data_IF_422258350828
#
_entry.id   IF_422258350828
#
_cell.length_a   1.000
_cell.length_b   1.000
_cell.length_c   1.000
_cell.angle_alpha   90.00
_cell.angle_beta   90.00
_cell.angle_gamma   90.00
#
_symmetry.space_group_name_H-M   'P 1'
#
loop_
_entity.id
_entity.type
_entity.pdbx_description
1 polymer ?
#
# COMPACT_ATOMS: atom_id res chain seq x y z
N UNK A 1 -0.83 -4.28 -20.63
CA UNK A 1 -2.37 -4.39 -20.74
C UNK A 1 -3.11 -3.71 -22.04
N UNK A 2 -2.63 -2.70 -22.81
CA UNK A 2 -2.87 -2.11 -23.63
C UNK A 2 -1.96 -2.86 -24.99
N UNK A 3 -0.77 -2.98 -24.93
CA UNK A 3 0.16 -2.93 -26.00
C UNK A 3 -0.13 -4.60 -26.27
N UNK A 4 0.51 -5.19 -25.39
CA UNK A 4 0.53 -6.39 -25.17
C UNK A 4 -0.79 -7.76 -25.38
N UNK A 5 -1.74 -6.95 -24.43
CA UNK A 5 -3.14 -7.96 -24.52
C UNK A 5 -4.00 -7.43 -24.67
N UNK A 6 -4.11 -6.37 -25.99
CA UNK A 6 -5.05 -5.81 -26.12
C UNK A 6 -6.64 -5.31 -25.50
N UNK A 7 -5.77 -5.08 -24.39
CA UNK A 7 -7.19 -4.76 -23.24
C UNK A 7 -7.00 -3.11 -23.51
N UNK A 8 -7.73 -2.71 -24.38
CA UNK A 8 -8.40 -1.42 -24.65
C UNK A 8 -9.17 -1.33 -25.13
N UNK A 9 -10.25 -0.76 -25.90
CA UNK A 9 -11.33 -0.62 -26.30
C UNK A 9 -11.16 -0.34 -28.07
N UNK A 10 -10.39 1.18 -27.78
CA UNK A 10 -10.35 1.44 -29.24
C UNK A 10 -9.39 1.06 -29.76
N UNK A 11 -8.29 0.34 -29.28
CA UNK A 11 -7.24 0.17 -29.90
C UNK A 11 -7.77 -1.43 -30.28
N UNK A 12 -8.91 -1.79 -29.79
CA UNK A 12 -8.80 -3.34 -29.67
C UNK A 12 -8.24 -4.68 -29.55
N UNK A 13 -8.28 -5.85 -29.68
CA UNK A 13 -7.30 -7.03 -29.82
C UNK A 13 -6.12 -7.19 -30.45
N UNK A 14 -5.64 -6.03 -30.46
CA UNK A 14 -4.29 -6.43 -31.21
C UNK A 14 -2.88 -6.36 -30.34
N UNK A 15 -2.51 -7.13 -31.13
CA UNK A 15 -0.73 -7.44 -30.61
C UNK A 15 0.31 -6.10 -31.06
N UNK A 16 0.70 -5.21 -30.43
CA UNK A 16 1.62 -4.09 -30.31
C UNK A 16 3.16 -4.47 -29.96
N UNK A 17 3.03 -5.44 -29.66
CA UNK A 17 4.22 -5.40 -28.25
C UNK A 17 5.12 -6.71 -29.41
N UNK A 18 6.51 -6.60 -29.83
CA UNK A 18 7.40 -7.16 -29.98
C UNK A 18 7.40 -8.64 -29.22
N UNK A 19 7.42 -9.26 -29.48
CA UNK A 19 8.02 -10.82 -29.27
C UNK A 19 9.23 -11.18 -29.31
N UNK A 20 10.10 -10.48 -29.35
CA UNK A 20 11.33 -10.78 -29.65
C UNK A 20 12.29 -9.90 -28.41
N UNK A 21 12.89 -10.50 -27.68
CA UNK A 21 13.74 -9.70 -26.51
C UNK A 21 14.82 -9.19 -27.44
N UNK A 22 14.90 -8.77 -28.56
CA UNK A 22 16.01 -8.05 -29.28
C UNK A 22 16.32 -7.37 -29.02
N UNK A 23 17.30 -6.74 -27.91
CA UNK A 23 17.76 -5.77 -27.93
C UNK A 23 18.06 -4.49 -28.97
N UNK A 24 17.94 -4.81 -29.92
CA UNK A 24 18.62 -4.43 -31.47
C UNK A 24 17.18 -4.15 -32.41
N UNK A 25 16.29 -4.21 -32.17
CA UNK A 25 15.09 -4.02 -33.10
C UNK A 25 14.66 -2.42 -32.46
N UNK A 26 15.19 -1.22 -33.34
CA UNK A 26 14.44 0.45 -33.45
C UNK A 26 13.32 0.33 -33.85
N UNK A 27 12.76 -0.85 -34.66
CA UNK A 27 11.21 -0.21 -35.44
C UNK A 27 10.25 -0.70 -34.98
N UNK A 28 9.03 -0.16 -34.26
CA UNK A 28 7.20 -0.67 -34.14
C UNK A 28 6.91 -0.61 -35.33
N UNK A 29 6.68 -2.10 -35.27
CA UNK A 29 5.54 -2.51 -36.21
C UNK A 29 3.96 -1.69 -36.36
N UNK A 30 4.32 -0.18 -35.94
CA UNK A 30 3.16 0.72 -36.09
C UNK A 30 2.97 2.16 -36.24
N UNK A 31 2.28 3.16 -36.75
CA UNK A 31 2.39 4.47 -37.26
C UNK A 31 2.90 4.86 -35.95
N UNK A 32 3.66 6.28 -35.92
CA UNK A 32 3.52 7.08 -35.09
C UNK A 32 2.30 7.63 -34.96
N UNK A 33 0.99 7.79 -35.25
CA UNK A 33 -0.18 8.30 -35.00
C UNK A 33 -0.37 7.07 -34.04
N UNK A 34 -0.22 5.94 -34.54
CA UNK A 34 -0.86 4.56 -33.49
C UNK A 34 -0.01 4.89 -32.11
N UNK A 35 1.11 5.42 -31.95
CA UNK A 35 1.79 5.26 -30.83
C UNK A 35 1.28 6.42 -29.84
N UNK A 36 1.26 7.60 -30.59
CA UNK A 36 0.37 8.82 -29.87
C UNK A 36 -0.52 8.03 -29.24
N UNK A 37 -1.65 7.27 -30.06
CA UNK A 37 -2.29 6.65 -29.13
C UNK A 37 -2.72 6.31 -28.28
N UNK A 38 -1.89 5.30 -28.47
CA UNK A 38 -1.19 4.34 -26.90
C UNK A 38 -0.98 5.10 -25.84
N UNK A 39 0.07 5.86 -26.11
CA UNK A 39 0.61 6.86 -25.14
C UNK A 39 -0.38 7.35 -24.40
N UNK A 40 -1.61 8.33 -25.23
CA UNK A 40 -2.75 8.72 -24.40
C UNK A 40 -3.45 7.57 -23.80
N UNK A 41 -3.66 6.26 -24.05
CA UNK A 41 -5.01 5.73 -23.40
C UNK A 41 -4.00 5.11 -22.01
N UNK A 42 -2.53 4.87 -22.24
CA UNK A 42 -1.51 4.43 -20.91
C UNK A 42 -1.87 5.61 -19.94
N UNK A 43 -1.57 6.58 -20.51
CA UNK A 43 -1.85 7.82 -19.80
C UNK A 43 -2.95 8.23 -19.03
N UNK A 44 -4.46 8.12 -19.91
CA UNK A 44 -5.58 7.76 -19.26
C UNK A 44 -6.00 6.73 -18.33
N UNK A 45 -5.63 5.61 -18.20
CA UNK A 45 -5.73 4.30 -17.43
C UNK A 45 -5.05 4.64 -16.73
N UNK A 46 -3.78 5.13 -16.71
CA UNK A 46 -2.92 5.69 -15.46
C UNK A 46 -3.44 6.88 -14.48
N UNK A 47 -4.30 7.42 -15.11
CA UNK A 47 -4.96 8.95 -14.24
C UNK A 47 -6.02 8.08 -14.00
N UNK A 48 -7.03 7.31 -14.24
CA UNK A 48 -8.17 6.37 -13.68
C UNK A 48 -8.04 5.67 -12.38
N UNK A 49 -6.30 4.79 -12.91
CA UNK A 49 -6.18 4.31 -11.38
C UNK A 49 -5.81 5.36 -10.24
N UNK A 50 -5.24 6.06 -10.66
CA UNK A 50 -4.94 7.18 -9.41
C UNK A 50 -6.09 7.90 -9.22
N UNK A 51 -7.18 8.26 -9.98
CA UNK A 51 -8.33 9.11 -9.52
C UNK A 51 -9.18 7.98 -8.23
N UNK A 52 -9.16 6.79 -8.52
CA UNK A 52 -9.84 6.01 -7.98
C UNK A 52 -9.10 5.44 -6.76
N UNK A 53 -7.85 4.76 -6.51
CA UNK A 53 -7.22 5.04 -5.40
C UNK A 53 -7.24 6.04 -4.47
N UNK A 54 -6.83 7.47 -5.00
CA UNK A 54 -7.44 8.79 -4.65
C UNK A 54 -8.40 8.85 -3.61
N UNK A 55 -9.63 8.21 -4.45
CA UNK A 55 -10.59 8.29 -3.98
C UNK A 55 -11.22 7.65 -2.74
N UNK A 56 -11.10 6.46 -3.21
CA UNK A 56 -10.67 4.97 -2.11
C UNK A 56 -9.81 5.62 -0.88
N UNK A 57 -8.68 6.17 -1.06
CA UNK A 57 -8.10 5.73 0.11
C UNK A 57 -8.90 7.40 1.01
N UNK A 58 -9.43 8.64 0.23
CA UNK A 58 -9.83 9.95 0.76
C UNK A 58 -11.20 9.54 1.70
N UNK A 59 -11.74 8.29 0.44
CA UNK A 59 -12.81 7.70 2.17
C UNK A 59 -12.90 7.44 2.89
N UNK A 60 -12.14 6.39 3.14
CA UNK A 60 -11.16 5.94 4.85
C UNK A 60 -10.37 6.32 5.09
N UNK A 61 -10.10 7.72 5.15
CA UNK A 61 -9.35 8.21 5.30
C UNK A 61 -9.37 8.59 7.26
N UNK A 62 -10.29 8.46 7.87
CA UNK A 62 -10.52 8.42 9.31
C UNK A 62 -9.63 6.99 9.24
N UNK A 63 -10.05 6.62 9.37
CA UNK A 63 -9.99 4.65 9.24
C UNK A 63 -8.27 4.33 9.01
N UNK A 64 -7.62 4.86 8.12
CA UNK A 64 -6.02 5.39 7.88
C UNK A 64 -5.76 5.98 9.10
N UNK A 65 -6.23 7.11 9.60
CA UNK A 65 -5.43 7.88 10.01
C UNK A 65 -5.15 7.21 11.81
N UNK A 66 -6.41 6.61 11.88
CA UNK A 66 -6.58 5.73 13.18
C UNK A 66 -5.35 4.55 13.39
N UNK A 67 -5.92 3.77 11.93
CA UNK A 67 -4.33 2.60 11.88
C UNK A 67 -3.10 3.55 12.06
N UNK A 68 -2.85 4.52 11.40
CA UNK A 68 -1.75 4.58 11.37
C UNK A 68 -0.96 5.85 12.60
N UNK A 69 -1.84 5.87 13.65
CA UNK A 69 -1.15 6.07 15.14
C UNK A 69 -1.06 4.71 15.52
N UNK A 70 -1.88 3.58 15.93
CA UNK A 70 -1.31 2.01 15.87
C UNK A 70 0.26 1.63 15.74
N UNK A 71 0.48 2.04 14.45
CA UNK A 71 1.71 1.56 13.81
C UNK A 71 2.92 2.49 14.02
N UNK A 72 2.68 3.84 15.00
CA UNK A 72 3.33 4.61 15.49
C UNK A 72 3.95 4.29 17.03
N UNK A 73 2.83 3.79 17.14
CA UNK A 73 3.15 3.27 18.30
C UNK A 73 3.76 1.92 18.92
N UNK A 74 3.07 0.64 17.74
CA UNK A 74 3.80 -0.45 17.83
C UNK A 74 4.64 -1.00 16.46
N UNK A 75 4.69 0.30 15.74
CA UNK A 75 6.17 -0.12 14.28
C UNK A 75 5.55 -1.24 13.59
N UNK A 76 4.41 -2.12 13.58
CA UNK A 76 4.11 -3.74 12.76
C UNK A 76 2.45 -3.85 13.47
N UNK A 77 1.88 -4.22 12.77
CA UNK A 77 0.43 -4.74 12.31
C UNK A 77 0.23 -6.15 11.68
N UNK A 78 -0.22 -7.22 12.73
CA UNK A 78 -0.92 -8.45 11.79
C UNK A 78 -1.40 -7.88 10.86
N UNK A 79 -1.84 -9.27 9.97
CA UNK A 79 -3.05 -9.36 9.32
C UNK A 79 -4.11 -9.44 10.22
N UNK A 80 -4.35 -10.10 11.56
CA UNK A 80 -5.65 -10.09 12.27
C UNK A 80 -6.15 -8.59 12.46
N UNK A 81 -5.03 -8.13 13.06
CA UNK A 81 -5.16 -6.66 14.05
C UNK A 81 -5.35 -5.52 12.59
N UNK A 82 -5.41 -5.75 11.40
CA UNK A 82 -5.41 -5.01 10.05
C UNK A 82 -7.06 -5.25 9.42
N UNK A 83 -7.24 -5.98 9.68
CA UNK A 83 -8.79 -6.52 9.35
C UNK A 83 -9.68 -6.23 10.78
N UNK A 84 -8.98 -6.36 11.68
CA UNK A 84 -10.38 -5.62 12.42
C UNK A 84 -10.02 -4.29 12.87
N UNK A 85 -9.13 -3.78 12.53
CA UNK A 85 -9.51 -2.59 12.99
C UNK A 85 -10.09 -1.91 11.44
N UNK A 86 -10.00 -2.76 10.19
CA UNK A 86 -10.68 -2.63 9.16
C UNK A 86 -12.03 -2.56 9.45
N UNK A 87 -12.27 -3.26 9.91
CA UNK A 87 -13.76 -3.88 10.46
C UNK A 87 -15.02 -2.78 11.20
N UNK A 88 -14.13 -2.52 12.06
CA UNK A 88 -14.46 -1.60 13.51
C UNK A 88 -13.29 -0.85 13.61
N UNK A 89 -14.12 0.52 13.75
CA UNK A 89 -12.76 1.82 13.79
C UNK A 89 -12.61 1.58 15.46
N UNK A 90 -14.05 0.98 16.32
CA UNK A 90 -13.30 1.42 17.44
C UNK A 90 -12.89 0.11 18.22
N UNK A 91 -11.97 -0.73 17.29
CA UNK A 91 -10.44 -1.77 17.72
C UNK A 91 -9.52 -0.98 17.72
N UNK A 92 -9.52 0.26 17.33
CA UNK A 92 -8.35 0.81 17.41
C UNK A 92 -8.21 1.40 18.56
N UNK A 93 -9.33 1.56 19.51
CA UNK A 93 -8.62 2.12 20.68
C UNK A 93 -8.55 1.26 21.96
N UNK A 94 -9.12 0.02 21.92
CA UNK A 94 -8.57 -1.34 22.28
C UNK A 94 -7.09 -1.29 22.21
N UNK A 95 -7.02 -1.54 20.83
CA UNK A 95 -5.39 -1.91 20.31
C UNK A 95 -4.35 -0.97 20.91
N UNK A 96 -4.61 0.77 21.39
CA UNK A 96 -4.39 1.39 22.50
C UNK A 96 -3.64 1.32 23.25
N UNK A 97 -4.71 0.88 23.94
CA UNK A 97 -5.33 0.55 25.44
C UNK A 97 -3.84 -0.93 25.80
N UNK A 98 -4.26 -1.31 25.16
CA UNK A 98 -2.79 -2.93 25.27
C UNK A 98 -1.90 -2.18 24.96
N UNK A 99 -1.67 -1.66 24.26
CA UNK A 99 0.14 -1.47 23.93
C UNK A 99 0.35 -0.19 24.72
N UNK A 100 -0.60 0.43 25.36
CA UNK A 100 -0.04 1.55 26.75
C UNK A 100 0.64 0.48 28.06
N UNK A 101 -0.78 -0.45 28.31
CA UNK A 101 -0.57 -1.51 29.18
C UNK A 101 0.84 -2.06 28.91
N UNK A 102 1.11 -2.82 27.94
CA UNK A 102 1.80 -3.42 27.67
C UNK A 102 3.54 -2.54 28.41
N UNK A 103 3.20 -1.65 27.55
CA UNK A 103 4.56 -0.60 27.75
C UNK A 103 5.15 0.04 29.36
N UNK A 104 3.51 -0.03 30.25
CA UNK A 104 3.81 0.06 31.58
C UNK A 104 4.29 -1.14 32.04
N UNK A 105 3.96 -2.16 31.77
CA UNK A 105 4.53 -3.40 32.34
C UNK A 105 6.10 -3.44 32.43
N UNK A 106 6.11 -3.27 30.86
CA UNK A 106 8.03 -3.62 30.22
C UNK A 106 8.75 -2.22 31.59
N UNK A 107 7.82 -1.17 31.57
CA UNK A 107 8.85 -0.37 32.60
C UNK A 107 8.55 -0.81 34.20
N UNK A 108 7.09 -1.31 34.87
CA UNK A 108 7.89 -1.67 35.94
C UNK A 108 8.92 -2.91 35.70
N UNK A 109 8.88 -3.57 35.21
CA UNK A 109 9.56 -4.98 35.04
C UNK A 109 11.20 -4.49 35.55
N UNK A 110 11.31 -3.36 34.54
CA UNK A 110 12.67 -2.66 34.14
C UNK A 110 13.30 -2.39 35.95
N UNK A 111 11.98 -1.21 36.45
CA UNK A 111 12.51 -0.77 37.51
C UNK A 111 12.90 -1.60 38.66
N UNK A 112 12.49 -2.94 38.37
CA UNK A 112 12.19 -4.25 39.67
C UNK A 112 13.56 -4.35 39.69
N UNK A 113 14.51 -4.92 38.12
CA UNK A 113 15.39 -5.46 37.93
C UNK A 113 16.29 -4.58 38.48
N UNK A 114 16.65 -2.99 38.30
CA UNK A 114 17.73 -2.41 38.93
C UNK A 114 17.75 -2.01 40.32
N UNK A 115 16.63 -2.23 41.32
CA UNK A 115 16.39 -1.87 42.03
C UNK A 115 17.09 -3.63 42.82
N UNK A 116 17.00 -4.31 42.09
CA UNK A 116 17.74 -5.90 42.30
C UNK A 116 19.34 -5.95 42.58
N UNK A 117 19.57 -5.35 41.54
CA UNK A 117 21.25 -4.96 40.89
C UNK A 117 21.66 -3.74 41.53
N UNK A 118 21.13 -3.05 42.43
CA UNK A 118 21.47 -1.75 43.34
C UNK A 118 21.41 -2.43 45.00
N UNK A 119 21.02 -3.69 45.35
CA UNK A 119 20.86 -4.23 46.56
C UNK A 119 22.19 -5.12 46.66
N UNK A 120 22.60 -5.80 45.82
CA UNK A 120 24.00 -6.82 45.44
C UNK A 120 25.21 -5.90 44.91
N UNK A 121 25.46 -4.67 45.37
CA UNK A 121 26.50 -3.89 45.42
C UNK A 121 27.19 -3.32 45.98
#
# INVERSE_FOLDING_TARGET
MIVKYGMDKELGPVLYADKTNDEYKMYKAYSEKTAELIDKKIKDYLNDCYEKSKALVKKNKNMIEQMSKVLLEKEYLTKEEFMAMMKDINKVDEFMKEIAESKILLAKEVLKSEKKNKKNA
#
